data_IF_975947751158
#
_entry.id   IF_975947751158
#
_cell.length_a   1.000
_cell.length_b   1.000
_cell.length_c   1.000
_cell.angle_alpha   90.00
_cell.angle_beta   90.00
_cell.angle_gamma   90.00
#
_symmetry.space_group_name_H-M   'P 1'
#
loop_
_entity.id
_entity.type
_entity.pdbx_description
1 polymer ?
#
# COMPACT_ATOMS: atom_id res chain seq x y z
N UNK A 1 -24.50 3.43 0.69
CA UNK A 1 -23.60 2.71 -0.10
C UNK A 1 -22.27 2.91 0.13
N UNK A 2 -20.82 1.69 0.55
CA UNK A 2 -20.08 1.49 0.78
C UNK A 2 -18.84 0.94 -0.02
N UNK A 3 -17.63 1.01 -0.06
CA UNK A 3 -16.66 0.71 -0.67
C UNK A 3 -16.05 -0.63 0.17
N UNK A 4 -16.14 -1.74 -0.49
CA UNK A 4 -15.21 -2.51 0.14
C UNK A 4 -13.80 -3.57 -0.52
N UNK A 5 -12.57 -3.18 -0.29
CA UNK A 5 -11.56 -3.53 -0.93
C UNK A 5 -11.02 -4.47 -0.54
N UNK A 6 -10.71 -5.99 -1.15
CA UNK A 6 -10.10 -6.91 -0.33
C UNK A 6 -8.72 -7.40 -0.80
N UNK A 7 -7.87 -6.98 -0.03
CA UNK A 7 -6.32 -7.61 -0.68
C UNK A 7 -6.17 -9.05 -1.28
N UNK A 8 -5.21 -9.27 -2.13
CA UNK A 8 -4.66 -11.04 -2.50
C UNK A 8 -5.01 -11.84 -1.42
N UNK A 9 -4.35 -11.27 -0.34
CA UNK A 9 -4.36 -12.56 0.82
C UNK A 9 -5.52 -12.95 1.16
N UNK A 10 -6.66 -12.40 1.23
CA UNK A 10 -8.14 -11.82 1.77
C UNK A 10 -8.81 -12.85 -0.01
N UNK A 11 -8.74 -12.93 -0.80
CA UNK A 11 -9.25 -13.60 -2.19
C UNK A 11 -7.57 -15.14 -2.79
N UNK A 12 -6.97 -15.44 -1.72
CA UNK A 12 -5.47 -15.98 -2.25
C UNK A 12 -6.35 -17.59 -2.60
N UNK A 13 -7.40 -17.92 -1.65
CA UNK A 13 -8.15 -19.61 -1.93
C UNK A 13 -9.21 -19.21 -1.51
N UNK A 14 -10.40 -20.61 -2.14
CA UNK A 14 -11.61 -20.31 -2.15
C UNK A 14 -12.07 -20.93 -0.52
N UNK A 15 -11.27 -20.94 1.02
CA UNK A 15 -11.71 -20.46 1.98
C UNK A 15 -11.54 -19.55 2.59
N UNK A 16 -10.36 -18.71 1.77
CA UNK A 16 -10.60 -17.16 1.91
C UNK A 16 -11.76 -16.05 0.89
N UNK A 17 -12.36 -16.61 0.00
CA UNK A 17 -13.48 -16.34 -0.53
C UNK A 17 -14.54 -16.33 -0.29
N UNK A 18 -14.94 -17.53 0.51
CA UNK A 18 -15.75 -18.14 1.38
C UNK A 18 -16.38 -16.96 2.69
N UNK A 19 -14.81 -16.93 3.29
CA UNK A 19 -14.70 -15.62 4.23
C UNK A 19 -15.20 -14.08 3.96
N UNK A 20 -14.85 -14.04 2.42
CA UNK A 20 -14.98 -12.77 2.23
C UNK A 20 -16.95 -12.53 2.02
N UNK A 21 -17.02 -13.94 1.27
CA UNK A 21 -18.79 -13.67 0.61
C UNK A 21 -19.33 -13.11 2.64
N UNK A 22 -19.14 -14.06 3.35
CA UNK A 22 -19.43 -13.91 4.86
C UNK A 22 -19.57 -12.54 5.05
N UNK A 23 -18.77 -12.03 4.92
CA UNK A 23 -18.28 -10.82 5.45
C UNK A 23 -19.21 -9.42 4.59
N UNK A 24 -19.37 -9.72 3.42
CA UNK A 24 -19.80 -8.91 2.19
C UNK A 24 -21.66 -9.27 2.81
N UNK A 25 -21.37 -10.28 2.84
CA UNK A 25 -23.36 -11.14 3.15
C UNK A 25 -23.87 -10.16 4.36
N UNK A 26 -22.61 -9.51 5.29
CA UNK A 26 -23.14 -9.48 6.28
C UNK A 26 -23.54 -7.72 6.39
N UNK A 27 -23.09 -7.15 5.53
CA UNK A 27 -23.59 -5.87 4.90
C UNK A 27 -23.86 -5.85 3.33
N UNK A 28 -24.98 -6.16 3.26
CA UNK A 28 -25.43 -6.06 1.71
C UNK A 28 -26.77 -5.25 2.26
N UNK A 29 -27.40 -4.88 2.97
CA UNK A 29 -27.95 -4.32 3.37
C UNK A 29 -27.07 -2.49 3.01
N UNK A 30 -26.35 -1.94 2.86
CA UNK A 30 -25.25 -1.00 2.92
C UNK A 30 -24.83 -0.77 1.43
N UNK A 31 -25.59 -1.90 0.41
CA UNK A 31 -25.31 -1.68 -0.99
C UNK A 31 -23.50 -2.05 -1.35
N UNK A 32 -22.99 -2.80 -1.02
CA UNK A 32 -21.83 -2.48 -1.21
C UNK A 32 -21.05 -2.75 -2.57
N UNK A 33 -19.98 -2.18 -3.11
CA UNK A 33 -19.16 -2.22 -4.06
C UNK A 33 -18.09 -2.18 -3.42
N UNK A 34 -17.45 -3.96 -4.30
CA UNK A 34 -16.52 -4.65 -3.74
C UNK A 34 -15.52 -4.78 -4.85
N UNK A 35 -13.96 -4.21 -4.55
CA UNK A 35 -13.00 -4.04 -5.31
C UNK A 35 -11.85 -5.39 -4.70
N UNK A 36 -11.49 -6.17 -5.24
CA UNK A 36 -10.97 -6.89 -5.70
C UNK A 36 -9.13 -6.64 -5.84
N UNK A 37 -8.42 -7.66 -5.15
CA UNK A 37 -6.82 -7.70 -5.91
C UNK A 37 -6.49 -9.28 -6.71
N UNK A 38 -5.96 -9.32 -6.87
CA UNK A 38 -5.34 -10.53 -7.59
C UNK A 38 -5.40 -11.53 -6.68
N UNK A 39 -5.54 -12.80 -6.79
CA UNK A 39 -5.73 -14.00 -6.04
C UNK A 39 -4.26 -14.36 -5.59
N UNK A 40 -4.09 -14.17 -3.90
CA UNK A 40 -2.68 -14.39 -3.51
C UNK A 40 -1.63 -13.59 -4.27
N UNK A 41 -0.42 -14.32 -4.67
CA UNK A 41 0.63 -13.80 -5.58
C UNK A 41 0.89 -13.38 -7.11
N UNK A 42 -0.53 -13.56 -7.43
CA UNK A 42 -0.80 -13.88 -8.96
C UNK A 42 -0.30 -12.78 -9.71
N UNK A 43 -0.53 -11.50 -9.58
CA UNK A 43 0.34 -10.26 -10.34
C UNK A 43 2.43 -10.55 -10.47
N UNK A 44 2.89 -11.34 -9.62
CA UNK A 44 4.29 -11.57 -9.41
C UNK A 44 4.20 -12.59 -10.16
N UNK A 45 3.78 -13.85 -10.23
CA UNK A 45 3.43 -15.00 -11.17
C UNK A 45 3.58 -14.86 -12.43
N UNK A 46 2.83 -13.87 -12.93
CA UNK A 46 2.41 -13.01 -13.95
C UNK A 46 3.61 -12.31 -14.86
N UNK A 47 4.28 -11.28 -13.86
CA UNK A 47 5.18 -10.77 -14.45
C UNK A 47 6.44 -11.61 -14.03
N UNK A 48 7.10 -13.00 -13.49
CA UNK A 48 8.10 -13.62 -13.64
C UNK A 48 7.23 -14.72 -15.22
N UNK A 49 6.12 -15.07 -15.57
CA UNK A 49 5.76 -15.97 -16.76
C UNK A 49 6.82 -14.71 -17.95
N UNK A 50 6.57 -12.97 -17.72
CA UNK A 50 6.44 -12.39 -18.70
C UNK A 50 8.05 -12.33 -19.05
N UNK A 51 8.91 -12.38 -18.07
CA UNK A 51 10.25 -12.21 -17.73
C UNK A 51 10.74 -13.44 -18.13
N UNK A 52 10.46 -14.86 -17.60
CA UNK A 52 10.42 -16.41 -18.60
C UNK A 52 10.56 -16.31 -20.06
N UNK A 53 9.43 -15.54 -20.46
CA UNK A 53 9.41 -15.35 -21.83
C UNK A 53 10.52 -14.83 -22.66
N UNK A 54 10.74 -13.22 -22.11
CA UNK A 54 11.70 -12.27 -23.05
C UNK A 54 13.25 -13.44 -22.61
N UNK A 55 13.69 -13.87 -21.63
CA UNK A 55 14.87 -14.65 -21.55
C UNK A 55 14.90 -16.29 -22.90
N UNK A 56 13.84 -16.25 -23.22
CA UNK A 56 14.02 -17.15 -24.26
C UNK A 56 13.20 -18.62 -23.67
N UNK A 57 13.24 -19.17 -22.29
CA UNK A 57 13.10 -19.74 -21.48
C UNK A 57 11.57 -20.76 -21.59
N UNK A 58 11.25 -21.16 -22.69
CA UNK A 58 9.97 -21.47 -23.57
C UNK A 58 9.22 -22.50 -22.47
N UNK A 59 9.76 -23.62 -22.19
CA UNK A 59 9.13 -24.61 -21.45
C UNK A 59 8.71 -23.98 -19.99
N UNK A 60 9.41 -23.30 -19.64
CA UNK A 60 9.28 -22.70 -17.93
C UNK A 60 8.01 -21.86 -18.11
N UNK A 61 7.99 -21.10 -19.07
CA UNK A 61 6.43 -19.84 -19.22
C UNK A 61 5.45 -20.94 -19.12
N UNK A 62 5.73 -21.53 -20.06
CA UNK A 62 4.45 -22.63 -20.46
C UNK A 62 4.01 -23.26 -19.10
N UNK A 63 4.86 -23.77 -18.65
CA UNK A 63 4.47 -24.89 -17.26
C UNK A 63 4.18 -23.67 -16.42
N UNK A 64 4.62 -22.08 -16.17
CA UNK A 64 4.05 -21.73 -15.07
C UNK A 64 2.38 -21.46 -15.40
N UNK A 65 2.63 -21.12 -16.93
CA UNK A 65 1.28 -20.38 -17.04
C UNK A 65 0.03 -21.52 -16.87
N UNK A 66 0.33 -22.93 -17.10
CA UNK A 66 -0.49 -23.78 -16.59
C UNK A 66 -0.78 -24.34 -14.99
N UNK A 67 0.66 -23.66 -14.29
CA UNK A 67 0.51 -23.85 -12.85
C UNK A 67 -0.52 -23.07 -12.44
N UNK A 68 -0.87 -21.77 -13.27
CA UNK A 68 -1.14 -20.83 -12.35
C UNK A 68 -2.67 -21.23 -13.08
N UNK A 69 -3.19 -21.34 -14.52
CA UNK A 69 -4.37 -21.75 -14.64
C UNK A 69 -4.78 -22.85 -14.02
N UNK A 70 -4.08 -24.02 -13.60
CA UNK A 70 -4.94 -24.89 -12.29
C UNK A 70 -4.97 -24.61 -11.03
N UNK A 71 -4.41 -23.66 -10.45
CA UNK A 71 -4.64 -22.63 -9.41
C UNK A 71 -5.84 -22.01 -9.12
N UNK A 72 -6.12 -20.94 -10.45
CA UNK A 72 -7.66 -20.65 -10.77
C UNK A 72 -8.43 -21.35 -10.65
N UNK A 73 -8.46 -22.75 -11.41
CA UNK A 73 -9.43 -23.94 -11.70
C UNK A 73 -9.64 -24.18 -10.41
N UNK A 74 -9.11 -24.78 -10.14
CA UNK A 74 -8.85 -25.91 -8.46
C UNK A 74 -9.58 -24.91 -7.24
N UNK A 75 -9.30 -23.70 -7.32
CA UNK A 75 -10.10 -22.89 -6.10
C UNK A 75 -11.14 -22.53 -6.73
N UNK A 76 -11.18 -22.39 -7.72
CA UNK A 76 -13.04 -21.21 -8.07
C UNK A 76 -13.73 -22.70 -8.08
N UNK A 77 -13.58 -23.89 -9.05
CA UNK A 77 -14.29 -25.17 -8.36
C UNK A 77 -15.00 -25.27 -7.23
N UNK A 78 -14.26 -24.96 -6.09
CA UNK A 78 -14.63 -25.17 -5.17
C UNK A 78 -15.88 -24.47 -4.32
N UNK A 79 -16.23 -23.18 -5.04
CA UNK A 79 -16.66 -21.73 -4.74
C UNK A 79 -18.00 -21.22 -5.74
N UNK A 80 -17.77 -22.12 -6.96
CA UNK A 80 -18.68 -21.80 -7.95
C UNK A 80 -19.17 -22.87 -8.33
N UNK A 81 -20.77 -22.78 -8.54
CA UNK A 81 -21.95 -24.10 -8.15
C UNK A 81 -21.45 -24.54 -9.62
N UNK A 82 -22.22 -25.91 -9.50
CA UNK A 82 -22.24 -26.54 -11.01
C UNK A 82 -22.80 -26.25 -12.40
N UNK A 83 -24.18 -25.63 -11.67
CA UNK A 83 -24.50 -24.75 -13.10
C UNK A 83 -23.72 -23.74 -13.88
N UNK A 84 -22.69 -23.43 -12.74
CA UNK A 84 -21.83 -21.69 -14.14
C UNK A 84 -20.15 -22.77 -13.60
N UNK A 85 -20.02 -23.70 -13.69
CA UNK A 85 -18.58 -24.28 -13.90
C UNK A 85 -18.31 -24.26 -15.40
N UNK A 86 -19.39 -24.35 -16.48
CA UNK A 86 -19.34 -24.02 -17.76
C UNK A 86 -18.61 -22.98 -18.40
N UNK A 87 -19.78 -21.85 -17.44
CA UNK A 87 -19.39 -20.25 -18.02
C UNK A 87 -17.71 -19.80 -16.83
N UNK A 88 -17.43 -20.90 -15.83
CA UNK A 88 -16.65 -20.36 -15.41
C UNK A 88 -15.01 -21.11 -16.39
N UNK A 89 -15.53 -21.93 -16.51
CA UNK A 89 -13.92 -22.87 -17.51
C UNK A 89 -14.05 -22.39 -18.92
N UNK A 90 -15.03 -21.84 -19.41
CA UNK A 90 -15.05 -21.01 -20.56
C UNK A 90 -13.96 -19.60 -20.74
N UNK A 91 -14.42 -18.48 -19.56
CA UNK A 91 -13.92 -17.31 -19.66
C UNK A 91 -12.06 -17.87 -18.72
N UNK A 92 -12.02 -18.19 -18.12
CA UNK A 92 -10.73 -19.21 -17.54
C UNK A 92 -9.74 -19.43 -18.98
N UNK A 93 -10.46 -20.23 -19.68
CA UNK A 93 -9.67 -20.89 -21.30
C UNK A 93 -9.11 -19.42 -22.29
N UNK A 94 -10.33 -18.45 -22.69
CA UNK A 94 -10.14 -17.36 -23.02
C UNK A 94 -9.19 -16.73 -22.69
N UNK A 95 -9.16 -16.49 -21.14
CA UNK A 95 -8.35 -15.28 -20.55
C UNK A 95 -6.86 -15.73 -20.46
N UNK A 96 -6.57 -17.28 -20.09
CA UNK A 96 -5.46 -17.79 -20.49
C UNK A 96 -4.95 -18.07 -21.87
N UNK A 97 -5.75 -18.26 -22.92
CA UNK A 97 -5.56 -18.41 -24.16
C UNK A 97 -4.62 -17.07 -24.58
N UNK A 98 -5.41 -16.26 -24.62
CA UNK A 98 -4.89 -14.65 -24.99
C UNK A 98 -3.89 -14.10 -24.01
N UNK A 99 -3.27 -14.62 -22.59
CA UNK A 99 -2.18 -14.71 -22.00
C UNK A 99 -1.29 -15.08 -22.45
N UNK A 100 -1.41 -16.33 -22.88
CA UNK A 100 -0.51 -17.81 -23.64
C UNK A 100 -0.23 -16.62 -25.07
N UNK A 101 -1.06 -16.32 -25.90
CA UNK A 101 -0.16 -15.40 -26.92
C UNK A 101 0.13 -14.25 -26.92
N UNK A 102 -0.31 -13.02 -25.43
CA UNK A 102 0.52 -12.27 -24.83
C UNK A 102 1.76 -12.56 -25.06
N UNK A 103 2.23 -13.88 -24.10
CA UNK A 103 3.46 -14.47 -23.56
C UNK A 103 4.49 -14.80 -24.75
N UNK A 104 3.45 -15.55 -25.79
CA UNK A 104 4.48 -15.78 -27.07
C UNK A 104 5.00 -14.63 -27.67
N UNK A 105 3.96 -13.40 -27.92
CA UNK A 105 4.55 -11.93 -28.51
C UNK A 105 6.05 -11.70 -27.95
N UNK A 106 5.72 -11.93 -26.37
CA UNK A 106 7.15 -11.08 -26.09
C UNK A 106 8.22 -12.04 -26.17
N UNK A 107 8.14 -13.18 -26.21
CA UNK A 107 9.19 -14.41 -26.69
C UNK A 107 9.80 -14.23 -27.82
N UNK A 108 9.06 -13.66 -28.93
CA UNK A 108 9.42 -13.56 -30.11
C UNK A 108 10.40 -11.58 -29.97
N UNK A 109 9.36 -10.64 -29.59
CA UNK A 109 10.60 -9.65 -29.58
C UNK A 109 11.39 -9.54 -28.84
N UNK A 110 11.76 -10.20 -27.34
CA UNK A 110 12.66 -10.42 -26.71
C UNK A 110 12.57 -8.87 -25.66
N UNK A 111 11.64 -8.05 -25.58
CA UNK A 111 11.72 -7.17 -24.74
C UNK A 111 10.13 -6.87 -23.96
N UNK A 112 10.25 -6.56 -22.98
CA UNK A 112 8.58 -6.01 -21.67
C UNK A 112 8.72 -4.57 -21.51
N UNK A 113 8.22 -4.19 -22.50
CA UNK A 113 7.62 -2.55 -22.44
C UNK A 113 6.41 -2.15 -21.05
N UNK A 114 6.52 -1.14 -20.51
CA UNK A 114 5.40 -0.95 -19.85
C UNK A 114 4.23 -1.07 -19.94
N UNK A 115 3.96 -0.86 -21.26
CA UNK A 115 2.47 -1.18 -21.77
C UNK A 115 2.12 -3.18 -21.76
N UNK A 116 3.32 -3.95 -21.99
CA UNK A 116 3.00 -4.85 -21.75
C UNK A 116 2.92 -5.86 -20.35
N UNK A 117 3.88 -4.98 -19.41
CA UNK A 117 3.45 -5.93 -18.17
C UNK A 117 2.16 -4.90 -17.67
N UNK A 118 1.45 -3.83 -17.75
CA UNK A 118 0.16 -3.62 -17.83
C UNK A 118 -0.68 -4.63 -18.76
N UNK A 119 -0.56 -4.73 -19.49
CA UNK A 119 -1.93 -5.93 -20.31
C UNK A 119 -1.56 -7.26 -18.83
N UNK A 120 -0.12 -8.22 -19.34
CA UNK A 120 -0.30 -8.86 -18.34
C UNK A 120 -0.60 -9.31 -16.71
N UNK A 121 0.00 -7.90 -16.02
CA UNK A 121 -0.77 -7.96 -15.09
C UNK A 121 -2.13 -8.05 -14.64
N UNK A 122 -2.65 -7.09 -15.54
CA UNK A 122 -3.90 -7.10 -15.85
C UNK A 122 -5.29 -8.31 -15.29
N UNK A 123 -4.35 -9.46 -15.90
CA UNK A 123 -5.50 -11.10 -15.66
C UNK A 123 -5.25 -10.72 -14.06
N UNK A 124 -4.53 -10.61 -13.36
CA UNK A 124 -4.73 -11.09 -12.18
C UNK A 124 -5.84 -10.59 -11.31
N UNK A 125 -6.39 -9.50 -11.73
CA UNK A 125 -7.33 -8.79 -11.11
C UNK A 125 -8.58 -9.16 -12.14
N UNK A 126 -8.77 -9.28 -12.95
CA UNK A 126 -9.66 -9.75 -14.13
C UNK A 126 -10.02 -11.37 -13.69
N UNK A 127 -9.35 -11.80 -13.88
CA UNK A 127 -9.84 -13.52 -13.40
C UNK A 127 -9.82 -13.11 -11.60
N UNK A 128 -9.44 -12.81 -10.76
CA UNK A 128 -10.31 -12.86 -9.44
C UNK A 128 -11.26 -12.23 -9.07
N UNK A 129 -11.68 -10.69 -9.70
CA UNK A 129 -13.13 -10.11 -9.63
C UNK A 129 -13.90 -11.08 -10.28
N UNK A 130 -13.95 -11.94 -11.73
CA UNK A 130 -14.95 -12.76 -11.84
C UNK A 130 -15.50 -13.89 -11.16
N UNK A 131 -14.14 -14.49 -10.79
CA UNK A 131 -14.39 -15.90 -9.76
C UNK A 131 -15.19 -15.14 -8.60
N UNK A 132 -14.50 -14.18 -8.03
CA UNK A 132 -15.18 -13.99 -6.86
C UNK A 132 -17.03 -13.41 -6.68
N UNK A 133 -17.24 -12.44 -8.32
CA UNK A 133 -18.98 -12.35 -8.44
C UNK A 133 -19.63 -14.02 -8.46
N UNK A 134 -18.73 -14.97 -9.41
CA UNK A 134 -19.40 -16.12 -9.04
C UNK A 134 -19.59 -16.97 -7.77
N UNK A 135 -18.81 -16.83 -6.82
CA UNK A 135 -18.56 -17.05 -5.65
C UNK A 135 -19.94 -16.56 -4.95
N UNK A 136 -20.08 -15.28 -4.70
CA UNK A 136 -21.12 -14.23 -4.07
C UNK A 136 -22.34 -14.95 -4.77
N UNK A 137 -22.52 -15.17 -5.69
CA UNK A 137 -24.24 -15.61 -6.43
C UNK A 137 -24.26 -16.90 -5.60
N UNK A 138 -22.97 -18.07 -5.50
CA UNK A 138 -23.15 -19.54 -5.13
C UNK A 138 -23.35 -19.26 -3.53
N UNK A 139 -22.71 -18.09 -3.25
CA UNK A 139 -23.52 -17.69 -1.55
C UNK A 139 -24.83 -17.22 -1.52
N UNK A 140 -25.50 -16.91 -2.31
CA UNK A 140 -26.40 -16.48 -1.86
C UNK A 140 -27.23 -15.14 -2.31
N UNK A 141 -26.12 -14.45 -2.50
CA UNK A 141 -26.00 -13.23 -2.96
C UNK A 141 -26.64 -12.81 -4.51
N UNK A 142 -27.01 -11.56 -4.33
CA UNK A 142 -27.12 -11.02 -6.11
C UNK A 142 -25.78 -10.63 -6.25
N UNK A 143 -24.93 -11.00 -7.06
CA UNK A 143 -24.06 -9.76 -7.56
C UNK A 143 -23.81 -9.98 -9.37
N UNK A 144 -23.01 -8.67 -9.78
CA UNK A 144 -23.21 -8.45 -10.87
C UNK A 144 -21.54 -8.07 -10.94
N UNK A 145 -20.72 -8.62 -11.75
CA UNK A 145 -19.23 -8.23 -12.14
C UNK A 145 -19.25 -7.20 -12.94
N UNK A 146 -18.21 -6.42 -12.97
CA UNK A 146 -17.75 -4.86 -13.87
C UNK A 146 -16.90 -5.19 -14.34
N UNK A 147 -15.98 -4.70 -15.58
CA UNK A 147 -14.54 -4.95 -15.86
C UNK A 147 -14.42 -3.11 -15.32
N UNK A 148 -13.50 -2.99 -14.36
CA UNK A 148 -12.33 -2.15 -14.26
C UNK A 148 -12.08 -0.98 -15.31
N UNK A 149 -11.36 -1.69 -16.54
CA UNK A 149 -11.24 -0.95 -17.40
C UNK A 149 -12.32 0.04 -18.52
N UNK A 150 -13.53 -0.65 -17.98
CA UNK A 150 -14.66 0.19 -18.76
C UNK A 150 -15.16 1.53 -17.71
N UNK A 151 -14.36 1.42 -16.44
CA UNK A 151 -15.11 2.66 -15.99
C UNK A 151 -13.77 3.74 -15.07
N UNK A 152 -12.67 3.14 -15.02
CA UNK A 152 -11.48 3.80 -14.90
C UNK A 152 -10.67 4.10 -15.75
N UNK A 153 -10.78 5.53 -16.29
CA UNK A 153 -10.20 6.21 -17.63
C UNK A 153 -9.00 6.60 -16.56
N UNK A 154 -7.57 6.34 -17.65
CA UNK A 154 -6.41 7.18 -17.25
C UNK A 154 -5.84 7.65 -18.35
N UNK A 155 -4.67 8.28 -17.93
CA UNK A 155 -3.55 8.52 -18.83
C UNK A 155 -2.67 7.34 -19.83
N UNK A 156 -1.96 7.34 -20.41
CA UNK A 156 -0.55 6.65 -20.94
C UNK A 156 0.37 6.09 -20.55
N UNK A 157 0.55 6.99 -19.08
CA UNK A 157 1.90 6.49 -18.60
C UNK A 157 1.67 5.05 -17.83
N UNK A 158 2.09 4.42 -18.71
CA UNK A 158 2.02 2.75 -18.20
C UNK A 158 2.78 2.36 -16.91
N UNK A 159 2.12 1.55 -16.04
CA UNK A 159 3.04 1.50 -14.67
C UNK A 159 2.09 1.98 -13.54
N UNK A 160 2.25 3.07 -13.90
CA UNK A 160 2.15 4.25 -12.72
C UNK A 160 1.15 5.31 -13.67
N UNK A 161 -0.04 4.87 -14.40
CA UNK A 161 -0.98 5.57 -15.12
C UNK A 161 -1.83 6.45 -13.67
N UNK A 162 -2.10 7.58 -14.19
CA UNK A 162 -2.63 8.82 -13.23
C UNK A 162 -4.12 8.43 -13.83
N UNK A 163 -5.63 8.11 -12.87
CA UNK A 163 -6.56 8.59 -13.46
C UNK A 163 -7.24 10.00 -14.20
N UNK A 164 -8.13 9.84 -15.01
CA UNK A 164 -8.62 11.25 -15.62
C UNK A 164 -10.09 10.97 -14.70
N UNK A 165 -10.19 12.10 -13.65
CA UNK A 165 -10.77 11.62 -12.51
C UNK A 165 -12.14 12.63 -13.05
N UNK A 166 -12.31 13.40 -13.74
CA UNK A 166 -13.63 13.85 -14.47
C UNK A 166 -14.45 12.57 -15.51
N UNK A 167 -13.59 12.12 -16.05
CA UNK A 167 -14.36 11.24 -16.87
C UNK A 167 -14.84 9.95 -15.94
N UNK A 168 -13.84 9.17 -15.08
CA UNK A 168 -13.85 7.97 -14.56
C UNK A 168 -15.17 8.18 -13.31
N UNK A 169 -15.12 9.38 -12.55
CA UNK A 169 -16.43 9.54 -11.96
C UNK A 169 -17.80 9.83 -12.13
N UNK A 170 -17.70 10.67 -13.81
CA UNK A 170 -18.85 10.32 -14.50
C UNK A 170 -19.39 8.55 -15.01
N UNK A 171 -18.39 7.96 -15.12
CA UNK A 171 -18.82 6.94 -15.68
C UNK A 171 -18.78 5.94 -14.46
N UNK A 172 -18.49 6.01 -13.21
CA UNK A 172 -18.32 5.49 -12.02
C UNK A 172 -20.25 5.43 -11.42
N UNK A 173 -20.62 7.03 -11.53
CA UNK A 173 -21.60 7.23 -11.16
C UNK A 173 -22.74 6.56 -11.87
N UNK A 174 -22.44 6.57 -13.21
CA UNK A 174 -23.39 6.29 -14.20
C UNK A 174 -23.76 4.51 -14.30
N UNK A 175 -22.59 4.10 -14.02
CA UNK A 175 -22.85 2.17 -14.18
C UNK A 175 -22.45 1.87 -12.85
N UNK A 176 -21.88 2.35 -11.76
CA UNK A 176 -21.95 1.64 -10.43
C UNK A 176 -23.07 1.76 -9.79
N UNK A 177 -23.45 3.36 -9.57
CA UNK A 177 -24.21 3.47 -8.58
C UNK A 177 -25.79 2.94 -8.82
N UNK A 178 -26.02 2.79 -9.89
CA UNK A 178 -27.68 2.27 -10.24
C UNK A 178 -27.77 0.66 -9.96
N UNK A 179 -26.51 0.04 -10.20
CA UNK A 179 -25.94 -1.08 -10.33
C UNK A 179 -26.34 -1.81 -8.38
N UNK A 180 -25.71 -1.11 -8.18
CA UNK A 180 -25.40 -1.03 -6.28
C UNK A 180 -26.82 -0.97 -5.65
N UNK A 181 -27.65 -0.68 -6.21
CA UNK A 181 -29.38 -0.67 -5.84
C UNK A 181 -29.94 -1.98 -6.13
N UNK A 182 -29.36 -2.77 -6.63
CA UNK A 182 -29.71 -3.84 -7.06
C UNK A 182 -29.06 -5.19 -6.71
N UNK A 183 -27.74 -5.14 -6.35
CA UNK A 183 -26.71 -6.48 -6.45
C UNK A 183 -25.22 -5.83 -6.33
N UNK A 184 -24.60 -6.73 -5.27
CA UNK A 184 -23.16 -6.23 -4.63
C UNK A 184 -22.66 -6.55 -6.21
N UNK A 185 -21.92 -5.16 -6.15
CA UNK A 185 -20.88 -4.84 -7.70
C UNK A 185 -19.89 -5.45 -7.52
N UNK A 186 -19.01 -6.12 -8.08
CA UNK A 186 -17.56 -6.65 -8.29
C UNK A 186 -16.67 -6.40 -8.81
N UNK A 187 -15.87 -5.82 -8.66
CA UNK A 187 -14.47 -5.43 -9.72
C UNK A 187 -13.50 -5.32 -9.44
N UNK A 188 -12.38 -5.23 -10.30
CA UNK A 188 -10.88 -5.75 -9.95
C UNK A 188 -9.97 -4.13 -9.78
N UNK A 189 -9.39 -4.26 -8.52
CA UNK A 189 -8.52 -3.18 -8.33
C UNK A 189 -7.39 -2.84 -9.08
N UNK A 190 -6.67 -1.96 -9.13
CA UNK A 190 -4.88 -1.72 -9.73
C UNK A 190 -5.24 -1.61 -10.90
N UNK A 191 -6.17 -1.67 -11.86
CA UNK A 191 -6.60 -1.62 -13.07
C UNK A 191 -6.83 -1.25 -13.93
N UNK A 192 -6.88 0.11 -14.84
CA UNK A 192 -7.74 0.89 -15.54
C UNK A 192 -7.77 0.86 -17.26
N UNK A 193 -8.14 2.01 -18.23
CA UNK A 193 -7.81 1.47 -19.44
C UNK A 193 -7.43 3.33 -19.69
N UNK A 194 -6.64 3.54 -21.09
CA UNK A 194 -7.04 4.60 -21.98
C UNK A 194 -8.63 4.84 -22.03
N UNK A 195 -8.34 6.08 -22.47
CA UNK A 195 -10.04 6.18 -23.74
C UNK A 195 -9.77 5.53 -24.76
N UNK A 196 -9.09 5.09 -25.49
CA UNK A 196 -9.28 4.41 -26.65
C UNK A 196 -8.96 2.94 -26.51
N UNK A 197 -9.29 2.59 -24.72
CA UNK A 197 -9.35 0.81 -24.62
C UNK A 197 -8.10 0.51 -23.76
N UNK A 198 -6.99 0.99 -24.17
CA UNK A 198 -5.34 0.01 -23.65
C UNK A 198 -5.49 0.04 -21.98
N UNK A 199 -5.47 -1.17 -21.97
CA UNK A 199 -5.04 -1.42 -20.32
C UNK A 199 -4.10 -0.76 -20.11
N UNK A 200 -4.36 -0.16 -18.29
CA UNK A 200 -3.20 0.34 -18.15
C UNK A 200 -2.95 -0.06 -16.16
N UNK A 201 -2.04 -0.46 -15.68
CA UNK A 201 -2.23 0.06 -14.11
C UNK A 201 -1.91 1.04 -13.19
N UNK A 202 -2.33 1.01 -12.05
CA UNK A 202 -2.63 2.26 -11.66
C UNK A 202 -1.13 2.36 -10.41
N UNK A 203 -0.27 1.54 -10.54
CA UNK A 203 0.96 1.33 -9.73
C UNK A 203 0.83 0.98 -8.14
N UNK A 204 1.86 1.05 -7.18
CA UNK A 204 1.67 0.51 -6.10
C UNK A 204 0.74 1.12 -5.40
N UNK A 205 0.07 0.00 -4.35
CA UNK A 205 -1.09 0.32 -3.64
C UNK A 205 -2.36 0.55 -4.84
N UNK A 206 -2.31 0.32 -6.07
CA UNK A 206 -3.27 0.35 -7.06
C UNK A 206 -4.75 -0.14 -6.51
N UNK A 207 -4.99 -1.48 -5.58
CA UNK A 207 -6.28 -1.44 -5.82
C UNK A 207 -6.95 -1.08 -4.51
N UNK A 208 -6.25 -0.09 -3.53
CA UNK A 208 -6.57 0.67 -2.71
C UNK A 208 -7.10 1.67 -3.29
N UNK A 209 -6.41 2.50 -3.92
CA UNK A 209 -6.59 3.74 -4.85
C UNK A 209 -7.68 3.44 -5.70
N UNK A 210 -8.02 2.14 -6.06
CA UNK A 210 -9.27 2.35 -7.12
C UNK A 210 -10.61 2.19 -6.02
N UNK A 211 -10.45 1.30 -4.94
CA UNK A 211 -11.36 1.70 -3.82
C UNK A 211 -11.85 3.06 -3.43
N UNK A 212 -10.41 3.89 -3.47
CA UNK A 212 -10.37 5.35 -3.12
C UNK A 212 -11.00 6.04 -4.22
N UNK A 213 -11.04 6.24 -5.59
CA UNK A 213 -11.58 6.33 -6.43
C UNK A 213 -13.06 6.34 -6.90
N UNK A 214 -13.35 4.74 -6.77
CA UNK A 214 -14.75 4.37 -6.58
C UNK A 214 -15.32 5.08 -5.30
N UNK A 215 -15.07 5.07 -4.40
CA UNK A 215 -15.96 5.28 -3.03
C UNK A 215 -16.11 7.45 -3.70
N UNK A 216 -15.21 7.61 -4.27
CA UNK A 216 -15.40 8.86 -4.82
C UNK A 216 -15.95 9.55 -6.15
N UNK A 217 -16.17 8.60 -6.72
CA UNK A 217 -16.76 8.52 -8.01
C UNK A 217 -18.17 8.09 -7.61
N UNK A 218 -18.47 7.81 -6.49
CA UNK A 218 -20.21 6.70 -6.31
C UNK A 218 -20.60 7.95 -5.22
N UNK A 219 -19.70 8.40 -4.41
CA UNK A 219 -20.19 9.30 -3.11
C UNK A 219 -20.60 8.22 -2.07
N UNK A 220 -19.75 7.74 -1.62
CA UNK A 220 -19.70 6.05 -1.03
C UNK A 220 -19.90 6.99 0.32
N UNK A 221 -20.32 6.22 1.50
CA UNK A 221 -19.99 6.91 2.97
C UNK A 221 -19.35 6.60 3.69
N UNK A 222 -18.57 5.55 3.30
CA UNK A 222 -17.20 4.70 3.42
C UNK A 222 -17.02 3.62 2.63
N UNK A 223 -15.27 3.73 2.67
CA UNK A 223 -14.37 2.63 2.08
C UNK A 223 -13.35 2.24 3.48
N UNK A 224 -13.88 0.80 3.16
CA UNK A 224 -13.04 -0.48 3.86
C UNK A 224 -11.96 -1.10 3.06
N UNK A 225 -11.07 -0.74 3.90
CA UNK A 225 -9.46 -1.61 3.14
C UNK A 225 -9.67 -3.29 4.10
N UNK A 226 -9.75 -4.04 3.70
CA UNK A 226 -9.61 -5.45 4.65
C UNK A 226 -8.42 -6.03 4.17
N UNK A 227 -7.68 -6.26 5.03
CA UNK A 227 -6.28 -6.57 4.98
C UNK A 227 -6.10 -7.78 5.58
N UNK A 228 -4.80 -8.41 6.02
CA UNK A 228 -4.39 -9.03 7.31
C UNK A 228 -4.00 -8.67 8.73
N UNK A 229 -4.07 -7.31 8.62
CA UNK A 229 -4.07 -6.60 10.29
C UNK A 229 -5.21 -5.88 10.78
N UNK A 230 -5.01 -5.90 12.33
CA UNK A 230 -6.13 -5.75 12.70
C UNK A 230 -6.31 -4.15 13.15
N UNK A 231 -6.02 -3.42 11.99
CA UNK A 231 -6.05 -1.72 12.08
C UNK A 231 -4.53 -1.25 12.38
N UNK A 232 -4.80 -0.01 12.42
CA UNK A 232 -3.08 0.77 12.68
C UNK A 232 -2.70 0.59 14.26
N UNK A 233 -1.56 -0.22 14.56
CA UNK A 233 -1.08 -0.06 16.23
C UNK A 233 -0.07 0.86 16.65
N UNK A 234 0.06 1.02 17.61
CA UNK A 234 1.02 1.69 18.64
C UNK A 234 2.50 1.38 18.48
N UNK A 235 2.76 0.16 17.64
CA UNK A 235 4.03 -0.07 17.44
C UNK A 235 3.78 -1.64 16.38
N UNK A 236 4.77 -1.46 15.41
CA UNK A 236 5.23 -2.90 14.64
C UNK A 236 5.12 -4.43 15.24
N UNK A 237 3.93 -4.71 15.03
CA UNK A 237 4.22 -6.24 15.60
C UNK A 237 5.19 -7.33 16.04
N UNK A 238 5.67 -6.81 14.78
CA UNK A 238 7.29 -7.88 14.52
C UNK A 238 8.17 -7.54 15.27
N UNK A 239 8.01 -5.71 15.76
CA UNK A 239 9.38 -5.28 16.40
C UNK A 239 8.73 -5.08 18.24
N UNK A 240 7.57 -4.35 18.17
CA UNK A 240 7.01 -5.17 19.55
C UNK A 240 5.74 -5.85 19.81
N UNK A 241 6.27 -7.19 20.33
CA UNK A 241 4.53 -8.12 20.83
C UNK A 241 3.22 -7.11 21.43
N UNK A 242 3.68 -5.86 21.87
CA UNK A 242 2.36 -5.48 22.85
C UNK A 242 1.97 -4.01 22.35
N UNK A 243 2.09 -3.96 20.78
CA UNK A 243 1.44 -2.80 20.70
C UNK A 243 -0.44 -2.79 20.97
N UNK A 244 -0.65 -1.86 21.31
CA UNK A 244 -2.14 -1.52 21.04
C UNK A 244 -3.00 -1.41 19.88
N UNK A 245 -4.09 -1.21 20.07
CA UNK A 245 -4.52 -1.35 18.57
C UNK A 245 -5.18 0.36 18.93
N UNK A 246 -5.14 1.06 17.61
CA UNK A 246 -5.27 2.80 17.36
C UNK A 246 -6.59 2.92 16.54
N UNK A 247 -7.96 2.86 17.72
CA UNK A 247 -9.20 3.37 16.98
C UNK A 247 -9.52 4.40 16.11
N UNK A 248 -8.93 5.33 16.19
CA UNK A 248 -9.52 6.46 15.26
C UNK A 248 -7.92 7.53 15.31
N UNK A 249 -7.44 7.70 13.58
CA UNK A 249 -6.47 8.55 13.49
C UNK A 249 -6.99 9.60 12.11
N UNK A 250 -6.36 11.30 12.38
CA UNK A 250 -6.37 11.46 10.85
C UNK A 250 -5.90 10.61 9.72
N UNK A 251 -6.33 11.32 8.57
CA UNK A 251 -5.59 10.92 7.24
C UNK A 251 -3.93 11.53 7.43
N UNK A 252 -3.87 12.92 7.71
CA UNK A 252 -2.56 13.60 8.02
C UNK A 252 -1.57 12.53 8.89
N UNK A 253 -1.99 12.19 10.11
CA UNK A 253 -1.09 11.07 10.99
C UNK A 253 -1.06 9.75 10.49
N UNK A 254 -2.16 9.55 9.51
CA UNK A 254 -1.87 7.59 8.60
C UNK A 254 -1.07 7.73 7.41
N UNK A 255 -0.80 9.17 7.09
CA UNK A 255 0.35 9.34 6.04
C UNK A 255 1.45 9.37 6.73
N UNK A 256 1.75 10.01 7.91
CA UNK A 256 3.52 9.89 8.13
C UNK A 256 3.47 8.57 8.67
N UNK A 257 2.48 8.03 9.34
CA UNK A 257 3.05 6.05 9.53
C UNK A 257 3.63 5.97 8.52
N UNK A 258 2.67 5.74 7.19
CA UNK A 258 3.13 5.00 6.05
C UNK A 258 3.94 5.38 5.41
N UNK A 259 4.60 6.48 5.63
CA UNK A 259 5.80 6.97 4.39
C UNK A 259 6.89 6.09 6.00
N UNK A 260 6.69 6.36 7.12
CA UNK A 260 7.98 5.78 7.90
C UNK A 260 7.78 4.32 8.08
N UNK A 261 7.19 3.68 7.53
CA UNK A 261 7.26 1.99 7.64
C UNK A 261 5.68 1.05 7.84
N UNK A 262 4.63 1.71 8.42
CA UNK A 262 3.77 1.21 8.69
C UNK A 262 2.70 0.48 7.21
N UNK A 263 3.22 -0.21 6.71
CA UNK A 263 2.86 -0.89 5.28
C UNK A 263 1.26 -1.40 4.97
N UNK A 264 0.13 -0.40 6.05
CA UNK A 264 -1.13 -0.66 5.91
C UNK A 264 -2.07 -0.02 4.51
N UNK A 265 -1.30 0.92 4.21
CA UNK A 265 -1.70 2.17 3.72
C UNK A 265 -0.88 3.09 2.77
N UNK A 266 -1.05 3.20 1.69
CA UNK A 266 0.13 4.12 1.03
C UNK A 266 -0.95 5.60 1.03
N UNK A 267 -0.30 6.48 1.39
CA UNK A 267 -0.74 8.24 1.43
C UNK A 267 -1.48 8.17 -0.05
N UNK A 268 -0.55 7.82 -1.23
CA UNK A 268 -1.10 8.61 -2.41
C UNK A 268 -3.04 8.07 -2.55
N UNK A 269 -2.81 6.85 -2.38
CA UNK A 269 -3.85 6.08 -2.45
C UNK A 269 -5.44 6.22 -1.98
N UNK A 270 -5.32 7.37 -0.74
CA UNK A 270 -6.36 7.74 -0.32
C UNK A 270 -6.70 8.92 -0.39
N UNK A 271 -6.10 9.62 -1.44
CA UNK A 271 -6.29 10.86 -1.73
C UNK A 271 -7.73 11.58 -2.56
N UNK A 272 -8.16 10.72 -2.99
CA UNK A 272 -9.77 10.67 -3.32
C UNK A 272 -10.92 10.92 -2.24
N UNK A 273 -10.74 9.88 -1.34
CA UNK A 273 -11.24 9.77 -0.16
C UNK A 273 -10.87 11.15 0.98
N UNK A 274 -9.62 11.70 0.72
CA UNK A 274 -9.70 12.76 1.27
C UNK A 274 -10.47 13.68 1.00
N UNK A 275 -10.00 14.11 0.22
CA UNK A 275 -10.65 15.50 -1.37
C UNK A 275 -12.45 15.37 -0.88
N UNK A 276 -12.73 14.11 -0.71
CA UNK A 276 -14.51 14.13 -0.22
C UNK A 276 -14.78 13.50 1.16
N UNK A 277 -14.14 13.69 1.78
CA UNK A 277 -14.45 13.95 3.41
C UNK A 277 -14.54 12.48 3.68
N UNK A 278 -14.40 11.10 2.95
CA UNK A 278 -15.09 9.89 3.60
C UNK A 278 -14.23 8.64 4.40
N UNK A 279 -14.78 9.05 5.13
CA UNK A 279 -13.94 8.00 5.85
C UNK A 279 -13.35 6.44 5.42
N UNK A 280 -12.15 6.10 6.02
CA UNK A 280 -11.30 4.95 5.40
C UNK A 280 -11.32 3.94 6.23
N UNK A 281 -11.58 2.62 6.68
CA UNK A 281 -11.43 1.77 8.10
C UNK A 281 -10.23 0.87 7.02
N UNK A 282 -9.82 0.66 8.30
CA UNK A 282 -8.56 -0.91 7.74
C UNK A 282 -9.40 -1.54 9.00
N UNK A 283 -9.28 -2.82 8.36
CA UNK A 283 -10.41 -3.98 9.48
C UNK A 283 -9.49 -5.23 8.66
N UNK A 284 -9.61 -6.80 9.71
CA UNK A 284 -8.97 -7.29 9.30
C UNK A 284 -9.86 -8.69 8.93
N UNK A 285 -9.66 -9.23 7.11
CA UNK A 285 -10.29 -10.02 6.79
C UNK A 285 -10.24 -11.40 7.30
N UNK A 286 -9.36 -11.85 8.40
CA UNK A 286 -9.33 -13.28 9.11
C UNK A 286 -9.56 -13.27 10.35
N UNK A 287 -10.22 -12.06 10.54
CA UNK A 287 -10.82 -11.58 12.24
C UNK A 287 -11.72 -10.18 12.48
N UNK A 288 -12.83 -10.39 11.20
CA UNK A 288 -13.53 -9.51 11.00
C UNK A 288 -14.75 -9.07 12.17
N UNK A 289 -14.91 -9.54 13.30
CA UNK A 289 -15.34 -9.01 14.49
C UNK A 289 -14.07 -7.86 15.07
N UNK A 290 -13.22 -7.53 15.11
CA UNK A 290 -12.44 -6.78 15.70
C UNK A 290 -12.63 -5.28 14.43
N UNK A 291 -12.58 -4.46 15.06
CA UNK A 291 -13.15 -3.00 14.80
C UNK A 291 -12.39 -2.39 13.79
N UNK A 292 -11.25 -2.39 14.13
CA UNK A 292 -10.09 -2.08 13.09
C UNK A 292 -10.24 -0.99 13.26
N UNK A 293 -9.16 0.34 12.68
CA UNK A 293 -9.14 1.56 12.63
C UNK A 293 -9.81 2.81 11.96
N UNK A 294 -10.60 3.94 12.25
CA UNK A 294 -11.07 4.40 11.13
C UNK A 294 -10.22 5.47 11.51
N UNK A 295 -9.99 5.74 9.42
CA UNK A 295 -9.30 7.25 9.73
C UNK A 295 -10.30 7.93 9.04
N UNK A 296 -10.28 9.31 9.77
CA UNK A 296 -11.16 10.67 9.27
C UNK A 296 -10.18 11.73 8.76
N UNK A 297 -10.55 12.97 8.55
CA UNK A 297 -9.90 14.38 8.15
C UNK A 297 -9.92 15.13 9.37
N UNK A 298 -10.84 15.17 10.32
CA UNK A 298 -10.87 15.88 11.47
C UNK A 298 -10.13 14.86 12.68
N UNK A 299 -8.78 15.61 13.19
CA UNK A 299 -8.31 14.72 14.30
C UNK A 299 -8.93 14.52 15.27
N UNK A 300 -8.84 13.19 16.15
CA UNK A 300 -10.10 13.30 17.12
C UNK A 300 -8.48 13.84 18.50
N UNK A 301 -9.02 14.91 19.33
CA UNK A 301 -8.71 14.91 20.80
C UNK A 301 -8.26 13.93 21.58
N UNK A 302 -6.78 13.91 22.07
CA UNK A 302 -6.12 12.71 22.50
C UNK A 302 -5.55 12.96 23.78
N UNK A 303 -5.60 12.53 24.90
CA UNK A 303 -4.75 12.66 26.17
C UNK A 303 -3.09 12.05 25.66
N UNK A 304 -2.72 11.10 24.73
CA UNK A 304 -1.70 10.67 24.70
C UNK A 304 -1.05 11.24 23.24
N UNK A 305 -0.28 12.33 23.43
CA UNK A 305 1.17 13.17 22.66
C UNK A 305 0.98 12.16 21.45
N UNK A 306 1.90 11.42 21.63
CA UNK A 306 2.03 10.06 20.05
C UNK A 306 1.12 8.99 20.17
N UNK A 307 0.70 8.49 19.15
CA UNK A 307 -0.57 7.92 18.49
C UNK A 307 0.30 6.33 17.91
N UNK A 308 1.46 6.74 17.76
CA UNK A 308 1.85 5.36 16.69
C UNK A 308 3.58 5.42 16.85
N UNK A 309 4.18 4.57 16.98
CA UNK A 309 5.68 4.31 16.24
C UNK A 309 5.97 3.70 15.50
N UNK A 310 6.20 4.53 14.39
CA UNK A 310 6.79 4.44 13.01
C UNK A 310 8.05 3.53 13.15
N UNK A 311 8.20 2.79 12.04
CA UNK A 311 10.39 2.74 11.67
C UNK A 311 10.12 2.18 10.78
N UNK A 312 11.19 2.88 9.72
CA UNK A 312 11.60 2.21 8.54
C UNK A 312 13.53 1.80 8.77
N UNK A 313 13.45 0.66 8.27
CA UNK A 313 14.57 -0.18 8.54
C UNK A 313 15.80 -0.23 6.97
N UNK A 314 16.59 -0.75 7.32
CA UNK A 314 18.15 -1.02 5.98
C UNK A 314 17.86 0.53 5.48
N UNK A 315 17.89 1.70 6.66
CA UNK A 315 18.63 2.66 6.15
C UNK A 315 20.09 2.82 6.00
N UNK A 316 20.42 3.73 5.09
CA UNK A 316 21.67 3.65 5.06
C UNK A 316 22.04 5.53 5.27
N UNK A 317 22.64 6.18 5.60
CA UNK A 317 22.88 7.18 5.86
C UNK A 317 24.14 7.77 4.78
N UNK A 318 24.30 8.51 4.08
CA UNK A 318 25.39 9.56 3.42
C UNK A 318 25.86 10.49 3.86
N UNK A 319 27.03 10.70 4.81
CA UNK A 319 27.33 12.12 5.46
C UNK A 319 28.36 12.93 4.44
N UNK A 320 28.07 13.75 4.04
CA UNK A 320 28.74 14.61 2.75
C UNK A 320 29.56 15.90 3.72
N UNK A 321 30.84 16.17 4.03
CA UNK A 321 31.45 17.04 4.35
C UNK A 321 32.01 17.87 2.81
N UNK A 322 32.27 19.46 3.52
CA UNK A 322 32.72 19.88 2.26
C UNK A 322 32.96 21.18 3.03
N UNK A 323 34.08 21.86 3.45
CA UNK A 323 34.21 23.72 3.59
C UNK A 323 34.13 23.79 2.64
N UNK A 324 34.01 23.84 1.14
CA UNK A 324 33.65 24.70 0.07
C UNK A 324 31.72 24.81 0.10
N UNK A 325 31.14 24.85 1.36
CA UNK A 325 29.83 24.84 1.43
C UNK A 325 29.90 26.22 2.04
N UNK A 326 30.36 26.21 3.33
CA UNK A 326 30.83 27.83 3.79
C UNK A 326 30.63 28.77 2.71
N UNK A 327 29.38 29.64 3.27
CA UNK A 327 29.55 30.88 2.11
C UNK A 327 29.26 30.42 0.89
N UNK A 328 28.97 29.08 0.07
CA UNK A 328 28.51 28.89 -1.50
C UNK A 328 27.18 28.80 -1.16
N UNK A 329 26.85 29.47 -2.48
CA UNK A 329 25.48 29.56 -2.62
C UNK A 329 25.39 27.98 -3.76
N UNK A 330 24.16 27.44 -3.96
CA UNK A 330 23.88 26.27 -4.57
C UNK A 330 24.44 24.91 -4.00
N UNK A 331 25.08 24.90 -3.04
CA UNK A 331 25.68 23.60 -2.42
C UNK A 331 24.88 21.99 -2.68
N UNK A 332 23.88 22.67 -2.02
CA UNK A 332 22.45 21.95 -1.24
C UNK A 332 21.97 21.26 -3.16
N UNK A 333 21.79 22.58 -3.98
CA UNK A 333 21.17 22.04 -5.22
C UNK A 333 22.03 21.08 -5.66
N UNK A 334 22.90 21.39 -5.84
CA UNK A 334 23.90 19.96 -6.44
C UNK A 334 23.94 19.12 -5.80
N UNK A 335 24.22 18.36 -4.54
CA UNK A 335 23.86 17.38 -3.58
C UNK A 335 22.45 16.87 -4.54
N UNK A 336 21.53 17.12 -4.41
CA UNK A 336 20.10 17.19 -4.27
C UNK A 336 19.97 16.94 -6.07
N UNK A 337 20.36 17.52 -6.97
CA UNK A 337 20.55 17.52 -8.17
C UNK A 337 21.22 15.48 -9.07
N UNK A 338 22.18 15.55 -7.85
CA UNK A 338 23.07 13.99 -8.05
C UNK A 338 22.11 12.90 -7.61
N UNK A 339 21.14 13.19 -6.61
CA UNK A 339 20.32 12.25 -6.38
C UNK A 339 18.59 11.94 -7.14
N UNK A 340 18.43 13.55 -7.41
CA UNK A 340 17.46 13.47 -8.91
C UNK A 340 17.82 12.84 -10.09
N UNK A 341 19.11 12.66 -10.97
CA UNK A 341 19.68 11.97 -11.64
C UNK A 341 19.72 10.39 -11.43
N UNK A 342 20.11 10.28 -10.77
CA UNK A 342 19.55 8.48 -10.47
C UNK A 342 18.18 8.03 -10.07
N UNK A 343 17.29 9.23 -9.83
CA UNK A 343 15.79 8.54 -8.93
C UNK A 343 15.93 8.11 -7.49
N UNK A 344 16.67 8.77 -7.16
CA UNK A 344 16.98 7.80 -5.36
C UNK A 344 16.49 8.81 -4.89
N UNK A 345 14.85 9.10 -3.89
CA UNK A 345 14.15 9.36 -3.04
C UNK A 345 15.08 9.23 -1.58
N UNK A 346 15.13 10.95 -0.87
CA UNK A 346 15.77 11.19 0.28
C UNK A 346 15.01 10.93 1.49
N UNK A 347 15.02 10.45 2.30
CA UNK A 347 13.91 10.26 3.46
C UNK A 347 14.29 11.56 4.31
N UNK A 348 15.14 11.54 4.78
CA UNK A 348 15.73 12.62 6.18
C UNK A 348 16.83 13.36 5.55
N UNK A 349 17.00 14.33 6.08
CA UNK A 349 17.98 15.29 5.69
C UNK A 349 18.53 16.33 6.64
N UNK A 350 19.85 16.06 7.19
CA UNK A 350 19.89 17.09 8.37
C UNK A 350 21.43 17.83 7.98
N UNK A 351 21.47 19.40 7.87
CA UNK A 351 22.37 20.02 7.39
C UNK A 351 22.72 21.42 8.55
N UNK A 352 24.61 21.57 8.43
CA UNK A 352 25.34 22.28 9.37
C UNK A 352 26.02 23.18 8.18
N UNK A 353 26.67 23.82 8.88
CA UNK A 353 27.98 24.74 7.82
C UNK A 353 28.34 24.58 6.99
N UNK A 354 29.20 23.25 6.89
CA UNK A 354 29.81 22.47 6.35
C UNK A 354 29.37 20.69 5.90
N UNK A 355 28.50 20.31 6.65
CA UNK A 355 27.93 18.92 6.61
C UNK A 355 26.88 18.99 6.25
N UNK A 356 26.54 17.68 5.27
CA UNK A 356 24.69 17.00 5.49
C UNK A 356 24.87 15.92 5.59
N UNK A 357 24.11 16.07 6.17
CA UNK A 357 23.95 14.41 6.13
C UNK A 357 22.05 13.85 5.76
N UNK A 358 22.01 12.79 4.76
CA UNK A 358 20.67 12.48 4.38
C UNK A 358 20.62 10.70 4.67
N UNK A 359 19.57 10.63 4.38
CA UNK A 359 19.43 9.07 4.32
C UNK A 359 18.33 8.44 3.52
N UNK A 360 18.72 7.29 2.75
CA UNK A 360 17.86 6.66 1.33
C UNK A 360 17.92 5.49 2.14
N UNK A 361 16.56 4.56 1.57
CA UNK A 361 16.51 3.28 1.79
C UNK A 361 16.43 2.71 0.48
N UNK A 362 17.05 3.07 -0.58
CA UNK A 362 17.63 2.28 -1.96
C UNK A 362 18.76 2.56 -2.31
N UNK A 363 19.43 1.73 -2.43
CA UNK A 363 21.14 1.61 -2.52
C UNK A 363 21.45 0.98 -3.94
N UNK A 364 20.71 1.12 -4.86
CA UNK A 364 20.86 0.40 -6.01
C UNK A 364 21.53 1.25 -6.88
N UNK A 365 21.68 2.55 -6.78
CA UNK A 365 22.32 3.45 -7.45
C UNK A 365 23.35 4.27 -6.54
N UNK A 366 23.55 3.47 -5.56
CA UNK A 366 24.61 4.46 -4.27
C UNK A 366 26.06 4.47 -4.89
N UNK A 367 26.88 3.56 -5.05
CA UNK A 367 28.15 3.60 -6.05
C UNK A 367 28.00 5.16 -7.40
N UNK A 368 27.01 4.96 -7.91
CA UNK A 368 27.24 6.10 -8.69
C UNK A 368 27.04 7.45 -8.55
N UNK A 369 25.69 7.74 -7.19
CA UNK A 369 25.70 8.82 -6.44
C UNK A 369 26.97 9.15 -5.51
N UNK A 370 27.58 8.44 -5.24
CA UNK A 370 28.94 8.24 -4.47
C UNK A 370 30.25 8.86 -5.30
N UNK A 371 29.80 8.20 -6.24
CA UNK A 371 31.26 8.78 -7.41
C UNK A 371 31.27 10.28 -7.76
N UNK A 372 29.75 10.91 -8.16
CA UNK A 372 29.41 11.81 -8.66
C UNK A 372 29.64 13.04 -7.05
N UNK A 373 29.28 12.68 -5.78
CA UNK A 373 29.26 13.66 -4.99
C UNK A 373 30.57 13.44 -4.69
N UNK A 374 31.34 12.53 -4.43
CA UNK A 374 32.65 12.47 -4.16
C UNK A 374 33.78 13.60 -5.40
N UNK A 375 33.72 14.37 -6.16
CA UNK A 375 34.37 15.30 -6.82
C UNK A 375 34.06 16.65 -6.54
N UNK A 376 33.13 16.97 -5.57
CA UNK A 376 32.98 17.80 -4.80
C UNK A 376 33.01 18.09 -3.10
N UNK A 377 32.99 17.16 -2.32
CA UNK A 377 33.13 16.98 -1.31
C UNK A 377 33.55 15.57 -0.81
N UNK A 378 34.01 15.29 0.45
CA UNK A 378 34.17 14.25 1.58
C UNK A 378 32.82 13.62 1.37
N UNK A 379 32.82 11.94 1.69
CA UNK A 379 31.42 11.44 1.42
C UNK A 379 31.47 10.07 2.45
N UNK A 380 31.14 10.36 3.72
CA UNK A 380 31.62 8.93 4.56
C UNK A 380 29.75 8.01 4.33
N UNK A 381 29.56 6.52 4.12
CA UNK A 381 28.67 5.92 4.09
C UNK A 381 28.29 5.32 5.21
N UNK A 382 26.98 5.47 5.87
CA UNK A 382 27.11 4.20 7.37
C UNK A 382 25.59 3.72 6.83
N UNK A 383 25.65 2.52 7.10
CA UNK A 383 24.52 1.03 6.80
C UNK A 383 23.96 0.55 8.12
N UNK A 384 23.07 -0.16 7.90
CA UNK A 384 22.00 -0.35 9.20
C UNK A 384 21.45 0.54 10.08
N UNK A 385 20.88 1.42 9.62
CA UNK A 385 20.22 2.77 9.86
C UNK A 385 19.25 1.75 10.08
N UNK A 386 18.22 2.66 11.34
CA UNK A 386 16.71 2.46 11.23
C UNK A 386 15.94 3.83 11.42
N UNK A 387 15.19 4.77 10.83
CA UNK A 387 14.08 5.97 10.72
C UNK A 387 13.51 5.30 12.46
N UNK A 388 13.18 5.66 13.22
CA UNK A 388 11.97 5.82 14.12
C UNK A 388 11.18 6.62 14.11
N UNK A 389 10.04 6.76 14.03
CA UNK A 389 9.32 8.46 14.10
C UNK A 389 8.02 7.79 14.66
N UNK A 390 8.10 9.17 15.50
CA UNK A 390 6.63 8.85 17.03
C UNK A 390 5.87 10.23 15.93
N UNK A 391 4.65 9.94 15.58
CA UNK A 391 3.20 10.25 15.33
C UNK A 391 2.62 10.36 16.07
N UNK A 392 1.96 12.15 15.89
CA UNK A 392 0.82 12.21 17.13
C UNK A 392 0.40 13.72 16.51
N UNK A 393 -0.34 13.91 17.50
CA UNK A 393 -1.01 15.60 16.90
C UNK A 393 -0.23 16.54 17.68
N UNK A 394 0.01 17.44 16.74
CA UNK A 394 0.50 18.73 17.41
C UNK A 394 2.03 18.58 17.96
N UNK A 395 2.90 17.37 17.58
CA UNK A 395 3.94 17.02 18.39
C UNK A 395 4.95 18.34 18.14
N UNK A 396 4.93 18.87 17.09
CA UNK A 396 5.88 19.91 17.13
C UNK A 396 5.45 21.16 17.89
N UNK A 397 4.65 21.71 18.29
CA UNK A 397 4.62 22.96 19.39
C UNK A 397 4.10 22.41 20.62
N UNK A 398 4.53 21.09 20.57
CA UNK A 398 3.63 20.06 22.48
C UNK A 398 5.45 20.61 23.34
N UNK A 399 5.34 21.71 24.42
CA UNK A 399 6.31 21.35 25.50
C UNK A 399 6.76 20.31 25.79
N UNK A 400 8.06 19.74 25.61
CA UNK A 400 8.93 19.07 26.34
C UNK A 400 9.10 17.69 25.97
N UNK A 401 7.83 17.04 24.33
CA UNK A 401 8.12 16.09 24.00
C UNK A 401 9.62 15.52 23.78
N UNK A 402 10.35 16.16 22.75
CA UNK A 402 12.15 15.98 22.63
C UNK A 402 12.06 15.49 24.23
N UNK A 403 12.21 16.28 25.01
CA UNK A 403 12.63 15.61 26.79
C UNK A 403 11.96 14.19 27.40
N UNK A 404 10.97 14.33 26.65
CA UNK A 404 10.59 12.86 26.95
C UNK A 404 10.93 11.93 26.00
N UNK A 405 10.98 11.73 24.86
CA UNK A 405 12.02 11.04 24.05
C UNK A 405 13.18 10.69 24.35
N UNK A 406 14.03 11.74 24.33
CA UNK A 406 15.67 11.23 24.91
C UNK A 406 15.73 11.21 25.89
N UNK A 407 15.15 11.21 27.38
CA UNK A 407 15.42 11.12 28.29
C UNK A 407 14.97 9.44 28.37
N UNK A 408 14.03 9.04 27.76
CA UNK A 408 13.69 7.40 27.49
C UNK A 408 14.43 6.52 26.69
N UNK A 409 15.64 7.24 25.93
CA UNK A 409 16.34 6.67 25.07
C UNK A 409 18.19 6.53 25.77
N UNK A 410 17.97 7.04 26.83
CA UNK A 410 19.23 7.02 27.74
C UNK A 410 20.18 6.02 27.60
N UNK A 411 21.15 6.02 27.17
CA UNK A 411 21.77 4.76 26.75
C UNK A 411 22.00 4.52 25.05
N UNK A 412 21.64 4.77 24.00
CA UNK A 412 21.17 4.96 22.86
C UNK A 412 21.87 5.79 22.50
N UNK A 413 22.56 5.16 21.19
CA UNK A 413 23.26 6.68 20.70
C UNK A 413 22.30 6.66 19.13
N UNK A 414 22.13 8.06 19.32
CA UNK A 414 21.07 9.05 18.32
C UNK A 414 22.33 9.36 17.28
N UNK A 415 21.91 9.29 16.09
CA UNK A 415 22.84 9.32 14.81
C UNK A 415 22.36 10.53 13.78
N UNK A 416 21.05 11.03 13.90
CA UNK A 416 20.47 11.85 13.21
C UNK A 416 19.44 12.58 13.91
N UNK A 417 18.78 13.70 13.78
CA UNK A 417 17.20 14.15 14.08
C UNK A 417 16.57 14.54 13.67
N UNK A 418 15.63 14.52 13.21
CA UNK A 418 14.36 15.71 12.52
C UNK A 418 13.22 15.68 12.91
N UNK A 419 12.76 17.23 13.87
CA UNK A 419 11.95 17.87 14.66
C UNK A 419 11.56 18.83 13.50
N UNK A 420 10.16 19.63 13.47
CA UNK A 420 10.06 20.62 13.03
C UNK A 420 9.73 21.31 11.15
N UNK A 421 9.84 19.82 10.68
CA UNK A 421 9.26 19.83 9.21
C UNK A 421 8.01 19.82 9.36
N UNK A 422 7.48 18.47 10.01
CA UNK A 422 6.04 18.35 9.92
C UNK A 422 5.73 18.54 11.40
N UNK A 423 4.76 19.26 11.80
CA UNK A 423 3.75 19.09 12.86
C UNK A 423 2.92 17.79 13.54
N UNK A 424 3.30 16.39 13.03
CA UNK A 424 2.70 15.38 13.16
C UNK A 424 3.55 14.61 13.64
N UNK A 425 5.30 14.80 13.75
CA UNK A 425 6.13 13.99 13.87
C UNK A 425 7.38 14.11 14.32
N UNK A 426 7.89 13.30 15.05
CA UNK A 426 9.52 13.36 15.66
C UNK A 426 10.48 12.52 15.24
N UNK A 427 11.40 12.67 14.29
CA UNK A 427 11.94 11.30 13.56
C UNK A 427 13.68 11.23 13.86
N UNK A 428 14.26 9.94 14.08
CA UNK A 428 15.77 9.63 14.45
C UNK A 428 16.16 8.61 14.30
N UNK A 429 17.44 8.54 14.14
CA UNK A 429 17.95 7.66 13.26
C UNK A 429 18.85 6.61 14.45
N UNK A 430 18.74 5.50 14.45
CA UNK A 430 19.25 4.55 15.21
C UNK A 430 20.19 3.59 14.31
N UNK A 431 21.15 2.66 15.23
CA UNK A 431 21.80 1.27 14.57
C UNK A 431 20.05 0.42 14.93
N UNK A 432 20.18 -0.41 14.03
CA UNK A 432 19.18 -1.89 14.28
C UNK A 432 19.32 -2.65 14.60
N UNK A 433 20.74 -2.73 15.32
CA UNK A 433 20.85 -3.74 16.34
C UNK A 433 19.99 -2.63 17.95
N UNK A 434 19.74 -1.52 17.88
CA UNK A 434 19.05 -0.67 18.87
C UNK A 434 17.91 -0.90 19.05
N UNK A 435 17.03 -1.22 17.81
CA UNK A 435 15.83 -1.03 17.14
C UNK A 435 14.65 -1.51 18.33
N UNK A 436 14.70 -2.88 18.65
CA UNK A 436 13.88 -3.09 19.39
C UNK A 436 13.48 -2.60 21.15
N UNK A 437 15.00 -2.38 21.72
CA UNK A 437 14.92 -1.82 23.04
C UNK A 437 14.49 -0.09 22.84
N UNK A 438 14.67 0.38 21.65
CA UNK A 438 14.51 1.81 21.58
C UNK A 438 12.64 2.08 21.11
N UNK A 439 12.20 0.92 20.46
CA UNK A 439 10.55 0.69 20.91
C UNK A 439 10.06 0.70 21.67
N UNK A 440 10.78 -0.82 22.70
CA UNK A 440 10.33 -0.68 23.93
C UNK A 440 10.34 0.17 25.07
N UNK A 441 11.27 0.95 24.92
CA UNK A 441 11.42 2.25 26.02
C UNK A 441 10.42 3.28 25.66
N UNK A 442 10.14 3.56 24.13
CA UNK A 442 9.51 4.55 23.87
C UNK A 442 8.02 4.34 23.81
N UNK A 443 7.57 3.15 23.79
CA UNK A 443 6.17 2.50 24.01
C UNK A 443 5.87 2.59 25.73
N UNK A 444 7.06 2.28 25.95
CA UNK A 444 6.76 2.11 27.88
C UNK A 444 6.34 3.38 28.40
N UNK A 445 7.45 4.77 27.87
CA UNK A 445 7.74 6.26 27.85
C UNK A 445 5.69 6.67 26.85
N UNK A 446 5.48 6.48 26.62
CA UNK A 446 4.25 7.02 25.72
C UNK A 446 3.11 6.53 26.04
N UNK A 447 2.89 4.98 26.07
CA UNK A 447 1.92 4.46 26.03
C UNK A 447 1.00 3.65 27.43
N UNK A 448 2.08 3.83 28.55
CA UNK A 448 1.66 3.40 29.98
C UNK A 448 0.37 3.55 30.54
N UNK A 449 0.12 4.76 29.98
CA UNK A 449 -1.71 5.40 30.12
C UNK A 449 -2.24 5.58 28.73
N UNK A 450 -3.48 5.12 29.04
CA UNK A 450 -4.40 5.18 27.02
C UNK A 450 -5.76 5.30 27.26
N UNK A 451 -5.48 6.91 26.49
CA UNK A 451 -6.99 7.19 26.04
C UNK A 451 -7.66 6.51 25.44
N UNK A 452 -8.91 5.94 26.48
CA UNK A 452 -9.82 4.84 25.88
C UNK A 452 -10.92 4.93 24.87
N UNK A 453 -10.85 6.49 24.66
CA UNK A 453 -11.71 7.12 23.30
C UNK A 453 -10.86 6.53 22.35
N UNK A 454 -9.52 6.72 22.12
CA UNK A 454 -8.48 6.68 20.56
C UNK A 454 -8.01 5.46 20.71
N UNK A 455 -7.85 4.59 21.84
CA UNK A 455 -7.24 3.67 21.84
C UNK A 455 -7.83 2.10 22.51
N UNK A 456 -7.15 1.09 22.35
CA UNK A 456 -7.65 -0.24 22.63
C UNK A 456 -6.83 -1.18 23.43
N UNK A 457 -6.92 -1.27 24.09
CA UNK A 457 -5.83 -2.07 25.17
C UNK A 457 -5.86 -3.72 24.13
N UNK A 458 -4.77 -4.27 24.03
CA UNK A 458 -4.69 -5.72 23.38
C UNK A 458 -4.33 -6.50 24.23
N UNK A 459 -5.40 -7.16 24.81
CA UNK A 459 -5.32 -8.71 25.54
C UNK A 459 -4.54 -9.47 25.27
N UNK A 460 -3.02 -9.71 26.29
CA UNK A 460 -1.94 -10.52 25.86
C UNK A 460 -2.75 -11.86 25.46
N UNK A 461 -2.31 -12.31 24.51
CA UNK A 461 -3.13 -14.04 24.20
C UNK A 461 -2.98 -14.64 25.10
N UNK A 462 -3.70 -15.52 25.26
CA UNK A 462 -3.05 -16.18 25.72
C UNK A 462 -2.91 -17.45 25.22
N UNK A 463 -1.68 -18.08 26.25
CA UNK A 463 -0.64 -18.60 25.78
C UNK A 463 -1.28 -20.01 25.58
#
# INVERSE_FOLDING_TARGET
MIVMKFGGTSVESAVAIERVAGIVKARESQRPIVVVSAMGKTTNKLLAIANAAIDGKREEYIRQIHDLRDMHSREARQVVPLSDRAALDRTLDEHFQELTELVKGLAVLGELTPRSVDAISSYGERLSSYIVTLAFRHFGMKAEHVDSRDVVITDRRHTQAAPNFPETYTRLAKTLAPMAERAVVVMGGFIGSTEDGVTTTLGRGGSDYTASIVGAGVGAGEIQIWTDVDGMLTADPTILAGGHRVKVISFAEAAELAYFGAKVLHPATVVPAIEKNIPVLILNSRRPEVPGTRITSDSVPCENIVKSIACKRKITAVNIHSTRMLMAHGFLHRIFEVFDRYETPVDMVSTSEVSVSLTIDNTSRLDLILGELRQFSEVAVEHDGVIVCLVGENIRYTPGVARRVFNALDGINIRMISQGASLLNLSFVVAEADLPRTVGLLHQEFFSTLDADVFERKEPAHA
#
